data_IF_675539855062
#
_entry.id   IF_675539855062
#
_cell.length_a   1.000
_cell.length_b   1.000
_cell.length_c   1.000
_cell.angle_alpha   90.00
_cell.angle_beta   90.00
_cell.angle_gamma   90.00
#
_symmetry.space_group_name_H-M   'P 1'
#
loop_
_entity.id
_entity.type
_entity.pdbx_description
1 polymer ?
#
# COMPACT_ATOMS: atom_id res chain seq x y z
N UNK A 1 -3.84 -47.42 -84.95
CA UNK A 1 -3.09 -48.53 -85.52
C UNK A 1 -3.96 -50.21 -85.08
N UNK A 2 -4.41 -50.45 -83.78
CA UNK A 2 -4.81 -51.94 -83.72
C UNK A 2 -6.16 -51.75 -84.07
N UNK A 3 -6.91 -51.33 -84.96
CA UNK A 3 -7.98 -51.37 -85.15
C UNK A 3 -7.85 -52.29 -86.84
N UNK A 4 -6.75 -52.74 -87.33
CA UNK A 4 -6.64 -52.91 -88.60
C UNK A 4 -6.95 -54.49 -88.87
N UNK A 5 -6.24 -54.90 -87.68
CA UNK A 5 -6.05 -57.00 -87.87
C UNK A 5 -7.28 -57.28 -87.33
N UNK A 6 -8.28 -56.75 -86.44
CA UNK A 6 -9.13 -58.08 -85.58
C UNK A 6 -10.69 -58.15 -86.51
N UNK A 7 -11.20 -59.38 -86.80
CA UNK A 7 -12.21 -60.13 -87.69
C UNK A 7 -12.94 -59.21 -87.44
N UNK A 8 -14.35 -59.10 -87.91
CA UNK A 8 -15.58 -58.26 -87.46
C UNK A 8 -16.42 -58.71 -86.14
N UNK A 9 -16.05 -60.19 -85.52
CA UNK A 9 -16.44 -60.40 -84.00
C UNK A 9 -15.48 -59.91 -83.18
N UNK A 10 -14.22 -59.98 -82.79
CA UNK A 10 -13.09 -58.96 -82.14
C UNK A 10 -13.63 -57.76 -82.30
N UNK A 11 -14.05 -56.93 -82.85
CA UNK A 11 -14.29 -55.53 -82.64
C UNK A 11 -15.10 -55.21 -81.22
N UNK A 12 -16.01 -55.74 -81.77
CA UNK A 12 -17.18 -55.64 -80.42
C UNK A 12 -16.65 -56.37 -79.22
N UNK A 13 -16.05 -57.54 -79.00
CA UNK A 13 -15.24 -57.54 -77.41
C UNK A 13 -14.24 -56.74 -77.23
N UNK A 14 -13.23 -56.17 -78.18
CA UNK A 14 -12.31 -54.91 -77.37
C UNK A 14 -13.21 -53.67 -76.98
N UNK A 15 -13.84 -53.59 -77.67
CA UNK A 15 -14.84 -52.33 -77.27
C UNK A 15 -15.47 -52.67 -75.90
N UNK A 16 -16.42 -54.15 -75.17
CA UNK A 16 -16.83 -54.40 -73.76
C UNK A 16 -15.56 -54.28 -73.15
N UNK A 17 -14.71 -54.72 -73.74
CA UNK A 17 -13.36 -54.49 -72.61
C UNK A 17 -12.92 -53.29 -72.39
N UNK A 18 -13.17 -51.98 -73.49
CA UNK A 18 -12.29 -50.80 -73.06
C UNK A 18 -13.25 -50.17 -72.16
N UNK A 19 -14.57 -50.47 -72.44
CA UNK A 19 -15.88 -50.24 -71.62
C UNK A 19 -15.50 -50.47 -70.19
N UNK A 20 -15.11 -51.85 -69.97
CA UNK A 20 -15.25 -52.84 -68.59
C UNK A 20 -13.83 -51.45 -67.91
N UNK A 21 -12.81 -51.66 -68.80
CA UNK A 21 -11.45 -51.34 -68.34
C UNK A 21 -11.91 -49.46 -67.69
N UNK A 22 -12.27 -48.77 -68.57
CA UNK A 22 -13.06 -47.40 -68.33
C UNK A 22 -13.97 -47.31 -67.09
N UNK A 23 -14.94 -48.08 -66.93
CA UNK A 23 -15.54 -47.95 -65.74
C UNK A 23 -14.94 -48.32 -64.43
N UNK A 24 -13.81 -49.88 -64.64
CA UNK A 24 -13.07 -49.72 -63.28
C UNK A 24 -12.22 -48.54 -62.77
N UNK A 25 -11.69 -47.61 -64.10
CA UNK A 25 -11.02 -46.46 -63.77
C UNK A 25 -11.47 -45.24 -62.93
N UNK A 26 -13.00 -45.45 -63.90
CA UNK A 26 -14.45 -44.04 -63.03
C UNK A 26 -14.48 -44.75 -61.68
N UNK A 27 -14.50 -45.67 -61.58
CA UNK A 27 -14.85 -46.81 -59.77
C UNK A 27 -13.68 -46.29 -58.70
N UNK A 28 -12.40 -45.93 -59.70
CA UNK A 28 -11.00 -46.33 -58.94
C UNK A 28 -10.74 -44.40 -58.11
N UNK A 29 -11.11 -44.24 -59.45
CA UNK A 29 -11.29 -42.34 -59.42
C UNK A 29 -12.12 -41.98 -58.21
N UNK A 30 -13.36 -42.08 -57.97
CA UNK A 30 -14.53 -42.09 -57.75
C UNK A 30 -14.55 -42.68 -56.02
N UNK A 31 -13.71 -43.73 -55.92
CA UNK A 31 -13.31 -44.05 -54.24
C UNK A 31 -12.29 -43.18 -53.95
N UNK A 32 -11.20 -42.74 -54.85
CA UNK A 32 -10.40 -41.81 -54.31
C UNK A 32 -10.80 -40.44 -54.10
N UNK A 33 -11.78 -40.04 -54.85
CA UNK A 33 -12.43 -38.71 -54.66
C UNK A 33 -13.35 -38.70 -53.22
N UNK A 34 -13.92 -39.67 -52.94
CA UNK A 34 -14.80 -40.15 -51.60
C UNK A 34 -13.78 -40.07 -50.68
N UNK A 35 -12.75 -41.05 -50.47
CA UNK A 35 -11.80 -41.22 -49.36
C UNK A 35 -10.80 -39.59 -49.38
N UNK A 36 -10.41 -39.00 -50.38
CA UNK A 36 -10.07 -37.28 -50.00
C UNK A 36 -11.22 -36.53 -49.71
N UNK A 37 -11.96 -36.19 -49.70
CA UNK A 37 -13.03 -35.52 -49.22
C UNK A 37 -13.31 -35.95 -47.97
N UNK A 38 -13.05 -37.27 -47.17
CA UNK A 38 -13.53 -37.88 -45.95
C UNK A 38 -12.33 -37.08 -45.06
N UNK A 39 -11.36 -37.16 -45.90
CA UNK A 39 -9.63 -36.76 -44.96
C UNK A 39 -10.06 -35.21 -44.97
N UNK A 40 -10.71 -34.57 -45.69
CA UNK A 40 -10.54 -32.94 -45.86
C UNK A 40 -11.79 -32.85 -44.62
N UNK A 41 -12.42 -33.41 -44.64
CA UNK A 41 -13.70 -33.07 -43.51
C UNK A 41 -13.43 -33.32 -41.91
N UNK A 42 -12.73 -34.48 -42.09
CA UNK A 42 -11.48 -34.77 -41.18
C UNK A 42 -10.92 -33.88 -40.12
N UNK A 43 -9.53 -33.19 -41.25
CA UNK A 43 -8.98 -32.52 -41.05
C UNK A 43 -9.48 -30.96 -40.82
N UNK A 44 -10.60 -30.31 -41.41
CA UNK A 44 -11.19 -28.90 -41.22
C UNK A 44 -11.76 -29.62 -39.24
N UNK A 45 -12.57 -30.67 -39.01
CA UNK A 45 -12.93 -30.88 -37.85
C UNK A 45 -11.69 -30.40 -37.05
N UNK A 46 -10.38 -31.41 -36.95
CA UNK A 46 -9.63 -31.03 -36.53
C UNK A 46 -8.88 -29.88 -36.07
N UNK A 47 -8.74 -28.86 -36.90
CA UNK A 47 -8.63 -28.03 -37.25
C UNK A 47 -9.46 -26.75 -36.23
N UNK A 48 -10.51 -26.95 -36.25
CA UNK A 48 -11.64 -25.82 -35.73
C UNK A 48 -11.19 -25.99 -34.27
N UNK A 49 -11.11 -27.35 -33.45
CA UNK A 49 -10.44 -28.18 -32.37
C UNK A 49 -9.62 -27.21 -32.01
N UNK A 50 -8.40 -27.40 -32.88
CA UNK A 50 -7.17 -27.15 -32.54
C UNK A 50 -7.25 -25.51 -32.30
N UNK A 51 -8.22 -24.86 -32.95
CA UNK A 51 -8.31 -23.35 -32.64
C UNK A 51 -8.80 -23.03 -31.57
N UNK A 52 -10.26 -23.77 -31.13
CA UNK A 52 -10.88 -23.39 -30.18
C UNK A 52 -9.44 -24.24 -28.31
N UNK A 53 -8.91 -24.77 -28.44
CA UNK A 53 -8.19 -24.86 -27.60
C UNK A 53 -7.20 -24.17 -27.12
N UNK A 54 -6.43 -23.34 -28.38
CA UNK A 54 -5.55 -22.39 -28.84
C UNK A 54 -6.36 -21.12 -27.93
N UNK A 55 -8.02 -21.05 -28.35
CA UNK A 55 -8.80 -19.48 -27.65
C UNK A 55 -8.77 -19.95 -26.28
N UNK A 56 -8.97 -21.43 -26.06
CA UNK A 56 -8.96 -21.59 -24.34
C UNK A 56 -7.61 -21.26 -23.23
N UNK A 57 -6.58 -21.50 -24.55
CA UNK A 57 -5.27 -21.24 -23.55
C UNK A 57 -5.18 -20.62 -23.26
N UNK A 58 -5.24 -18.85 -24.85
CA UNK A 58 -5.05 -17.46 -24.98
C UNK A 58 -5.71 -16.84 -23.66
N UNK A 59 -7.67 -17.28 -23.92
CA UNK A 59 -7.96 -16.72 -22.47
C UNK A 59 -7.68 -17.16 -20.94
N UNK A 60 -6.72 -18.33 -20.77
CA UNK A 60 -6.05 -18.81 -19.37
C UNK A 60 -5.32 -17.68 -19.17
N UNK A 61 -4.37 -17.65 -20.07
CA UNK A 61 -3.54 -16.89 -19.59
C UNK A 61 -4.03 -15.55 -19.74
N UNK A 62 -4.87 -14.83 -19.87
CA UNK A 62 -5.14 -13.25 -20.05
C UNK A 62 -5.84 -13.50 -18.59
N UNK A 63 -6.49 -14.26 -17.84
CA UNK A 63 -7.27 -14.12 -17.33
C UNK A 63 -6.56 -15.14 -15.95
N UNK A 64 -5.68 -15.43 -15.77
CA UNK A 64 -4.62 -15.98 -15.06
C UNK A 64 -4.01 -15.10 -13.77
N UNK A 65 -3.61 -14.04 -14.64
CA UNK A 65 -2.77 -13.19 -14.11
C UNK A 65 -3.68 -12.30 -13.24
N UNK A 66 -4.72 -11.88 -13.82
CA UNK A 66 -6.01 -11.11 -13.19
C UNK A 66 -6.38 -12.14 -12.04
N UNK A 67 -6.75 -13.41 -12.24
CA UNK A 67 -7.60 -14.01 -10.60
C UNK A 67 -6.44 -14.23 -10.13
N UNK A 68 -4.95 -14.15 -10.02
CA UNK A 68 -4.04 -14.62 -9.02
C UNK A 68 -3.75 -13.09 -8.26
N UNK A 69 -3.87 -12.17 -9.34
CA UNK A 69 -3.63 -10.55 -8.37
C UNK A 69 -4.82 -10.10 -7.18
N UNK A 70 -6.03 -10.67 -7.83
CA UNK A 70 -7.18 -11.01 -7.02
C UNK A 70 -7.55 -11.73 -5.86
N UNK A 71 -6.85 -12.80 -6.09
CA UNK A 71 -6.57 -14.21 -4.97
C UNK A 71 -5.83 -13.51 -4.00
N UNK A 72 -4.73 -12.84 -3.95
CA UNK A 72 -3.68 -12.35 -3.20
C UNK A 72 -4.15 -11.19 -2.65
N UNK A 73 -5.28 -10.41 -3.03
CA UNK A 73 -5.74 -9.35 -2.43
C UNK A 73 -6.88 -9.59 -1.36
N UNK A 74 -7.46 -10.88 -1.75
CA UNK A 74 -8.56 -11.34 -0.89
C UNK A 74 -7.70 -12.01 0.33
N UNK A 75 -6.25 -12.70 -0.15
CA UNK A 75 -5.48 -13.23 0.99
C UNK A 75 -5.22 -12.45 1.32
N UNK A 76 -4.82 -11.22 1.35
CA UNK A 76 -4.21 -10.12 2.52
C UNK A 76 -5.42 -9.82 3.07
N UNK A 77 -7.13 -9.17 2.49
CA UNK A 77 -8.18 -8.95 3.37
C UNK A 77 -7.99 -9.96 4.29
N UNK A 78 -8.17 -11.57 4.15
CA UNK A 78 -8.82 -12.35 4.86
C UNK A 78 -7.80 -12.58 5.99
N UNK A 79 -6.67 -12.89 6.26
CA UNK A 79 -5.12 -12.69 6.79
C UNK A 79 -5.75 -11.73 7.57
N UNK A 80 -5.37 -10.23 7.56
CA UNK A 80 -5.98 -9.64 8.39
C UNK A 80 -7.04 -9.24 9.13
N UNK A 81 -8.21 -9.84 8.63
CA UNK A 81 -9.26 -10.01 9.18
C UNK A 81 -9.55 -10.66 10.49
N UNK A 82 -8.73 -11.76 9.84
CA UNK A 82 -8.65 -13.31 10.75
C UNK A 82 -8.22 -12.34 12.40
N UNK A 83 -6.42 -12.04 11.77
CA UNK A 83 -6.01 -11.39 12.82
C UNK A 83 -6.71 -10.05 13.59
N UNK A 84 -7.36 -9.10 13.24
CA UNK A 84 -8.52 -7.80 13.31
C UNK A 84 -9.73 -8.76 14.30
N UNK A 85 -9.66 -9.73 14.04
CA UNK A 85 -11.17 -10.62 14.50
C UNK A 85 -10.93 -11.70 15.71
N UNK A 86 -9.63 -12.05 15.96
CA UNK A 86 -8.92 -13.01 16.92
C UNK A 86 -8.25 -12.39 17.50
N UNK A 87 -7.73 -10.91 17.35
CA UNK A 87 -6.69 -10.54 18.30
C UNK A 87 -5.17 -11.10 18.24
N UNK A 88 -4.93 -12.19 17.48
CA UNK A 88 -4.28 -13.09 17.66
C UNK A 88 -3.00 -13.09 16.58
N UNK A 89 -1.70 -13.10 16.31
CA UNK A 89 -0.81 -12.96 15.06
C UNK A 89 -0.85 -14.52 14.72
N UNK A 90 -0.71 -14.60 13.23
CA UNK A 90 -0.44 -15.47 12.53
C UNK A 90 1.03 -16.14 12.89
N UNK A 91 1.13 -16.97 13.16
CA UNK A 91 2.70 -17.80 13.33
C UNK A 91 3.34 -18.10 12.19
N UNK A 92 2.77 -18.37 11.15
CA UNK A 92 3.17 -18.76 10.07
C UNK A 92 2.29 -17.35 8.95
N UNK A 93 2.55 -16.20 8.94
CA UNK A 93 1.63 -15.50 7.61
C UNK A 93 1.89 -15.93 6.32
N UNK A 94 3.36 -16.23 5.91
CA UNK A 94 3.38 -16.86 4.44
C UNK A 94 2.43 -18.05 4.13
N UNK A 95 2.56 -18.89 5.03
CA UNK A 95 2.04 -20.36 4.51
C UNK A 95 0.50 -20.34 4.59
N UNK A 96 0.09 -19.06 5.80
CA UNK A 96 -1.59 -18.57 5.76
C UNK A 96 -1.57 -18.39 4.57
N UNK A 97 -1.09 -16.91 3.87
CA UNK A 97 -1.28 -16.21 2.91
C UNK A 97 -1.71 -17.19 1.57
N UNK A 98 -0.77 -18.20 1.48
CA UNK A 98 -0.31 -19.21 0.22
C UNK A 98 -2.01 -20.54 0.23
N UNK A 99 -2.22 -20.84 1.66
CA UNK A 99 -4.00 -21.10 1.93
C UNK A 99 -4.83 -20.35 1.20
N UNK A 100 -4.49 -19.25 1.59
CA UNK A 100 -5.92 -18.20 1.66
C UNK A 100 -5.86 -17.33 0.31
N UNK A 101 -4.77 -17.72 -0.73
CA UNK A 101 -4.59 -17.39 -2.16
C UNK A 101 -5.12 -18.69 -2.40
N UNK A 102 -4.92 -19.21 -2.17
CA UNK A 102 -5.20 -20.98 -3.19
C UNK A 102 -6.97 -21.21 -2.99
N UNK A 103 -7.19 -21.10 -1.73
CA UNK A 103 -8.46 -21.88 -0.94
C UNK A 103 -9.20 -20.96 -0.27
N UNK A 104 -9.06 -19.52 0.12
CA UNK A 104 -9.30 -18.85 1.21
C UNK A 104 -9.66 -19.52 2.30
N UNK A 105 -8.93 -20.51 2.86
CA UNK A 105 -8.77 -21.18 4.11
C UNK A 105 -7.49 -21.16 4.88
N UNK A 106 -7.70 -20.89 6.08
CA UNK A 106 -6.41 -20.63 6.87
C UNK A 106 -5.87 -22.33 7.43
N UNK A 107 -5.16 -22.68 7.59
CA UNK A 107 -4.38 -23.78 8.23
C UNK A 107 -4.53 -25.16 7.03
N UNK A 108 -5.06 -25.03 6.19
CA UNK A 108 -5.78 -26.29 5.26
C UNK A 108 -6.71 -27.36 5.72
N UNK A 109 -7.57 -26.66 6.79
CA UNK A 109 -8.63 -27.41 7.33
C UNK A 109 -10.14 -27.14 6.60
N UNK A 110 -10.42 -28.08 6.00
CA UNK A 110 -11.62 -27.47 5.34
C UNK A 110 -12.73 -26.89 5.79
N UNK A 111 -12.61 -27.03 7.57
CA UNK A 111 -13.44 -26.61 8.29
C UNK A 111 -13.59 -25.22 8.26
N UNK A 112 -14.68 -24.74 8.18
CA UNK A 112 -14.69 -22.88 7.56
C UNK A 112 -14.46 -22.37 9.48
N UNK A 113 -13.90 -21.15 9.32
CA UNK A 113 -13.19 -20.34 10.33
C UNK A 113 -14.61 -20.46 11.48
N UNK A 114 -14.47 -21.62 12.38
CA UNK A 114 -16.23 -21.70 13.34
C UNK A 114 -15.20 -21.85 14.86
N UNK A 115 -14.39 -21.98 14.98
CA UNK A 115 -13.28 -22.20 16.41
C UNK A 115 -13.63 -20.98 17.68
N UNK A 116 -14.06 -19.57 16.96
CA UNK A 116 -14.17 -18.54 18.42
C UNK A 116 -15.95 -18.12 18.25
N UNK A 117 -17.14 -18.85 17.71
CA UNK A 117 -18.13 -18.60 17.93
C UNK A 117 -18.25 -16.63 16.57
N UNK A 118 -17.32 -16.62 15.78
CA UNK A 118 -17.33 -15.29 14.82
C UNK A 118 -17.50 -16.51 13.71
N UNK A 119 -19.16 -16.87 13.37
CA UNK A 119 -18.91 -17.62 11.83
C UNK A 119 -19.36 -16.38 11.01
N UNK A 120 -18.03 -15.90 10.16
CA UNK A 120 -17.56 -16.05 9.36
C UNK A 120 -18.79 -16.40 8.28
N UNK A 121 -20.13 -16.50 8.04
CA UNK A 121 -20.90 -17.18 6.77
C UNK A 121 -20.25 -16.00 5.87
N UNK A 122 -19.16 -16.04 5.71
CA UNK A 122 -18.71 -15.45 3.88
C UNK A 122 -19.38 -16.60 2.82
N UNK A 123 -20.73 -17.30 3.26
CA UNK A 123 -21.22 -17.41 2.25
C UNK A 123 -22.35 -16.19 1.56
N UNK A 124 -22.52 -14.99 1.62
CA UNK A 124 -22.02 -13.88 1.23
C UNK A 124 -20.85 -13.30 0.32
N UNK A 125 -19.77 -13.29 0.73
CA UNK A 125 -18.51 -12.66 0.35
C UNK A 125 -18.28 -14.28 -1.25
N UNK A 126 -19.37 -14.48 -1.74
CA UNK A 126 -19.61 -15.10 -2.68
C UNK A 126 -17.97 -15.21 -3.62
N UNK A 127 -17.28 -16.70 -3.21
CA UNK A 127 -17.17 -17.57 -4.11
C UNK A 127 -16.57 -17.51 -5.26
N UNK A 128 -15.36 -15.90 -5.49
CA UNK A 128 -15.35 -15.79 -7.07
C UNK A 128 -14.32 -15.13 -7.01
N UNK A 129 -13.15 -15.22 -6.71
CA UNK A 129 -11.73 -14.85 -6.79
C UNK A 129 -10.25 -15.53 -5.86
N UNK A 130 -10.90 -16.84 -5.99
CA UNK A 130 -9.53 -17.99 -5.22
C UNK A 130 -9.37 -18.29 -7.12
N UNK A 131 -7.59 -19.03 -6.67
CA UNK A 131 -7.08 -19.94 -7.68
C UNK A 131 -7.55 -21.28 -7.67
N UNK A 132 -7.85 -21.94 -6.99
CA UNK A 132 -8.97 -23.41 -6.97
C UNK A 132 -10.30 -23.39 -7.93
N UNK A 133 -11.27 -22.03 -7.53
CA UNK A 133 -12.29 -21.51 -8.01
C UNK A 133 -11.52 -21.29 -9.75
N UNK A 134 -10.94 -20.76 -10.24
CA UNK A 134 -10.76 -20.07 -11.08
C UNK A 134 -10.14 -21.82 -12.12
N UNK A 135 -9.95 -22.66 -11.32
CA UNK A 135 -9.73 -24.27 -12.21
C UNK A 135 -10.45 -24.76 -12.18
N UNK A 136 -11.81 -24.37 -11.06
CA UNK A 136 -12.95 -25.27 -11.12
C UNK A 136 -13.52 -24.48 -12.35
N UNK A 137 -14.17 -23.05 -12.45
CA UNK A 137 -14.37 -22.55 -13.53
C UNK A 137 -13.59 -22.69 -14.89
N UNK A 138 -12.67 -22.68 -15.00
CA UNK A 138 -11.78 -23.03 -16.67
C UNK A 138 -12.09 -24.63 -16.74
N UNK A 139 -12.31 -25.46 -15.86
CA UNK A 139 -12.87 -26.44 -16.57
C UNK A 139 -13.91 -26.91 -16.55
N UNK A 140 -14.98 -26.28 -15.85
CA UNK A 140 -16.67 -26.31 -16.25
C UNK A 140 -16.57 -25.73 -17.54
N UNK A 141 -16.12 -24.28 -18.34
CA UNK A 141 -16.06 -23.97 -19.58
C UNK A 141 -15.08 -25.00 -20.84
N UNK A 142 -13.91 -25.21 -20.45
CA UNK A 142 -13.78 -26.51 -21.30
C UNK A 142 -14.65 -27.45 -21.05
N UNK A 143 -15.58 -28.28 -20.60
CA UNK A 143 -16.42 -29.09 -20.97
C UNK A 143 -17.66 -28.35 -21.31
N UNK A 144 -17.81 -27.30 -21.45
CA UNK A 144 -18.82 -26.83 -22.73
C UNK A 144 -18.51 -26.90 -24.29
N UNK A 145 -16.81 -26.86 -24.80
CA UNK A 145 -16.34 -27.05 -25.89
C UNK A 145 -15.83 -28.64 -25.86
N UNK A 146 -16.70 -29.36 -25.22
CA UNK A 146 -15.91 -30.99 -25.21
C UNK A 146 -14.84 -31.39 -24.88
N UNK A 147 -13.99 -30.45 -23.82
CA UNK A 147 -12.43 -30.63 -23.29
C UNK A 147 -12.16 -31.05 -22.14
N UNK A 148 -11.60 -32.02 -21.81
CA UNK A 148 -11.26 -32.19 -20.34
C UNK A 148 -10.48 -30.95 -20.00
N UNK A 149 -10.17 -30.37 -18.85
CA UNK A 149 -9.11 -29.61 -17.92
C UNK A 149 -8.80 -29.83 -16.92
N UNK A 150 -7.69 -30.37 -17.01
CA UNK A 150 -7.09 -30.89 -15.66
C UNK A 150 -5.92 -30.14 -15.25
N UNK A 151 -5.89 -29.71 -13.78
CA UNK A 151 -5.08 -28.73 -13.27
C UNK A 151 -4.24 -29.82 -11.91
N UNK A 152 -2.87 -29.50 -12.18
CA UNK A 152 -2.24 -30.67 -11.09
C UNK A 152 -0.79 -29.79 -10.72
N UNK A 153 -0.43 -30.45 -9.80
CA UNK A 153 0.82 -29.94 -8.99
C UNK A 153 0.17 -28.49 -8.88
N UNK A 154 -0.20 -28.02 -8.18
CA UNK A 154 -0.46 -26.55 -7.41
C UNK A 154 0.74 -26.21 -6.55
N UNK A 155 1.55 -25.11 -6.81
CA UNK A 155 2.43 -24.73 -5.52
C UNK A 155 2.18 -22.99 -5.84
N UNK A 156 1.59 -22.46 -4.52
CA UNK A 156 1.01 -21.17 -4.48
C UNK A 156 2.11 -20.61 -3.68
N UNK A 157 3.21 -19.59 -4.25
CA UNK A 157 3.88 -19.07 -3.20
C UNK A 157 3.30 -17.17 -2.70
N UNK A 158 3.08 -16.68 -1.24
CA UNK A 158 3.14 -15.08 -1.54
C UNK A 158 4.17 -14.78 -0.70
N UNK A 159 4.00 -13.70 -1.10
CA UNK A 159 5.76 -12.65 -0.47
C UNK A 159 5.65 -11.30 -0.65
N UNK A 160 5.78 -10.46 0.44
CA UNK A 160 6.09 -8.66 0.07
C UNK A 160 6.90 -8.17 -1.08
N UNK A 161 6.12 -8.17 -2.41
CA UNK A 161 7.02 -7.50 -3.33
C UNK A 161 7.50 -6.18 -3.26
N UNK A 162 6.18 -5.16 -2.49
CA UNK A 162 6.43 -4.22 -2.71
C UNK A 162 5.86 -3.60 -1.58
N UNK A 163 6.02 -1.87 -0.59
CA UNK A 163 5.45 -2.10 0.39
C UNK A 163 3.75 -1.95 0.83
N UNK A 164 3.25 -2.12 -0.65
CA UNK A 164 1.57 -1.92 -0.58
C UNK A 164 1.20 -2.84 -2.04
N UNK A 165 2.21 -3.84 -2.06
CA UNK A 165 1.89 -5.11 -2.88
C UNK A 165 2.69 -6.56 -2.42
N UNK A 166 1.51 -7.79 -2.16
CA UNK A 166 2.37 -9.04 -2.77
C UNK A 166 2.62 -9.30 -3.92
N UNK A 167 3.81 -10.26 -4.07
CA UNK A 167 4.14 -10.64 -4.82
C UNK A 167 3.03 -12.21 -5.19
N UNK A 168 2.37 -12.75 -5.72
CA UNK A 168 1.71 -13.95 -5.87
C UNK A 168 1.95 -14.70 -7.00
N UNK A 169 2.89 -15.92 -6.70
CA UNK A 169 3.13 -16.33 -7.76
C UNK A 169 2.81 -18.10 -7.71
N UNK A 170 2.45 -18.69 -8.33
CA UNK A 170 1.46 -19.38 -8.79
C UNK A 170 2.32 -20.85 -10.14
N UNK A 171 2.54 -21.69 -9.56
CA UNK A 171 3.02 -23.15 -10.43
C UNK A 171 1.41 -24.06 -10.91
N UNK A 172 1.46 -24.99 -11.54
CA UNK A 172 0.76 -25.50 -12.34
C UNK A 172 0.73 -26.41 -13.44
N UNK A 173 0.34 -27.23 -13.89
CA UNK A 173 0.56 -28.32 -14.91
C UNK A 173 -0.98 -28.35 -14.99
N UNK A 174 -1.33 -28.00 -16.43
CA UNK A 174 -2.09 -27.62 -17.26
C UNK A 174 -2.42 -28.67 -18.41
N UNK A 175 -3.42 -29.99 -18.35
CA UNK A 175 -3.48 -30.80 -19.36
C UNK A 175 -5.06 -30.32 -19.98
N UNK A 176 -5.06 -30.14 -21.33
CA UNK A 176 -6.10 -30.43 -22.00
C UNK A 176 -6.37 -31.23 -22.84
N UNK A 177 -7.53 -32.17 -22.52
CA UNK A 177 -7.47 -32.93 -23.67
C UNK A 177 -8.88 -32.94 -24.05
N UNK A 178 -9.28 -32.85 -25.54
CA UNK A 178 -10.64 -33.35 -26.34
C UNK A 178 -11.35 -34.38 -26.20
N UNK A 179 -12.47 -34.47 -25.71
CA UNK A 179 -13.79 -35.85 -25.59
C UNK A 179 -13.33 -36.92 -26.64
N UNK A 180 -12.77 -36.73 -27.53
CA UNK A 180 -12.53 -37.20 -28.85
C UNK A 180 -10.92 -38.22 -28.95
N UNK A 181 -10.35 -37.35 -27.80
CA UNK A 181 -8.96 -38.32 -27.67
C UNK A 181 -7.97 -37.57 -29.47
N UNK A 182 -8.44 -37.06 -30.11
CA UNK A 182 -7.60 -36.83 -31.43
C UNK A 182 -6.63 -35.28 -30.53
N UNK A 183 -7.23 -34.88 -30.09
CA UNK A 183 -6.28 -33.53 -29.61
C UNK A 183 -5.80 -33.61 -28.05
N UNK A 184 -4.83 -33.77 -27.58
CA UNK A 184 -4.03 -33.65 -26.23
C UNK A 184 -2.98 -32.05 -25.73
N UNK A 185 -3.14 -31.89 -24.99
CA UNK A 185 -2.29 -30.38 -25.16
C UNK A 185 -1.83 -30.34 -23.21
N UNK A 186 -0.38 -30.43 -23.28
CA UNK A 186 -0.09 -30.33 -21.59
C UNK A 186 1.55 -29.66 -21.89
N UNK A 187 0.98 -28.37 -20.20
CA UNK A 187 2.40 -27.74 -20.50
C UNK A 187 2.32 -27.36 -18.77
N UNK A 188 3.59 -26.79 -18.29
CA UNK A 188 4.07 -26.08 -16.55
C UNK A 188 3.44 -24.79 -17.36
N UNK A 189 2.77 -24.18 -16.14
CA UNK A 189 2.78 -22.55 -16.42
C UNK A 189 2.66 -22.11 -14.81
N UNK A 190 3.64 -20.74 -14.88
CA UNK A 190 3.96 -20.09 -13.61
C UNK A 190 3.29 -19.01 -14.07
N UNK A 191 2.18 -18.34 -13.26
CA UNK A 191 1.69 -16.97 -12.85
C UNK A 191 3.01 -16.13 -12.33
N UNK A 192 3.22 -15.16 -12.49
CA UNK A 192 3.53 -14.02 -11.17
C UNK A 192 2.29 -12.52 -11.86
N UNK A 193 1.64 -12.33 -10.17
CA UNK A 193 1.10 -11.56 -10.17
C UNK A 193 1.20 -10.56 -9.04
N UNK A 194 1.08 -9.18 -8.81
CA UNK A 194 1.08 -8.14 -7.87
C UNK A 194 0.14 -8.11 -7.56
N UNK A 195 -0.46 -8.33 -6.03
CA UNK A 195 -1.53 -7.91 -5.30
C UNK A 195 -1.76 -7.08 -4.22
N UNK A 196 -2.61 -6.00 -4.60
CA UNK A 196 -2.33 -4.73 -3.89
C UNK A 196 -2.59 -5.18 -2.05
N UNK A 197 -2.54 -4.47 -1.16
CA UNK A 197 -3.12 -4.65 -0.12
C UNK A 197 -3.65 -3.78 0.27
N UNK A 198 -3.91 -2.84 -0.37
CA UNK A 198 -4.31 -1.49 0.09
C UNK A 198 -6.07 -2.00 0.03
N UNK A 199 -6.64 -1.56 1.46
CA UNK A 199 -8.31 -1.59 1.56
C UNK A 199 -7.95 -3.04 2.60
N UNK A 200 -7.36 -3.42 2.48
CA UNK A 200 -6.95 -4.67 4.02
C UNK A 200 -6.89 -4.20 5.26
N UNK A 201 -7.32 -4.12 6.14
CA UNK A 201 -6.95 -4.17 7.45
C UNK A 201 -5.37 -4.38 8.29
N UNK A 202 -4.55 -3.10 8.96
CA UNK A 202 -3.36 -2.98 9.52
C UNK A 202 -3.47 -4.19 10.72
N UNK A 203 -2.76 -5.32 10.61
CA UNK A 203 -3.28 -6.12 11.42
C UNK A 203 -1.97 -5.67 12.87
N UNK A 204 -1.10 -4.80 12.99
CA UNK A 204 -0.70 -3.94 14.27
C UNK A 204 -1.99 -3.10 15.07
N UNK A 205 -2.65 -2.73 14.71
CA UNK A 205 -3.66 -2.42 14.94
C UNK A 205 -4.86 -2.57 16.27
N UNK A 206 -5.39 -3.96 15.97
CA UNK A 206 -6.13 -4.79 16.84
C UNK A 206 -5.13 -5.45 17.30
N UNK A 207 -3.80 -5.99 17.26
CA UNK A 207 -3.11 -6.46 18.18
C UNK A 207 -2.68 -6.13 19.15
N UNK A 208 -2.35 -4.65 18.90
CA UNK A 208 -2.18 -3.91 19.92
C UNK A 208 -3.14 -2.74 20.77
N UNK A 209 -4.23 -3.20 20.18
CA UNK A 209 -5.63 -2.45 20.90
C UNK A 209 -6.41 -3.51 21.40
N UNK A 210 -6.00 -4.50 21.43
CA UNK A 210 -7.36 -5.81 22.00
C UNK A 210 -8.44 -6.03 21.29
N UNK A 211 -8.49 -5.37 19.58
CA UNK A 211 -9.53 -5.55 19.02
C UNK A 211 -10.37 -3.94 18.87
N UNK A 212 -9.63 -3.49 19.55
CA UNK A 212 -10.90 -2.24 19.89
C UNK A 212 -10.74 -1.07 18.18
N UNK A 213 -9.31 -0.72 18.27
CA UNK A 213 -9.25 -0.49 17.17
C UNK A 213 -8.51 -0.51 15.54
N UNK A 214 -9.18 -0.48 14.43
CA UNK A 214 -9.70 -1.38 13.13
C UNK A 214 -8.88 0.32 12.39
N UNK A 215 -7.98 -0.33 11.13
CA UNK A 215 -7.50 0.79 10.42
C UNK A 215 -7.51 0.20 8.79
N UNK A 216 -7.43 0.41 7.94
CA UNK A 216 -7.24 -0.25 6.50
C UNK A 216 -6.44 1.36 5.98
N UNK A 217 -5.57 -0.17 5.49
CA UNK A 217 -4.16 0.64 4.77
C UNK A 217 -5.04 1.11 3.26
N UNK A 218 -4.54 2.33 3.24
CA UNK A 218 -4.74 3.36 2.00
C UNK A 218 -3.71 4.08 1.99
N UNK A 219 -3.07 4.55 0.85
CA UNK A 219 -1.79 5.19 0.41
C UNK A 219 -1.56 6.40 0.07
N UNK A 220 -0.48 7.23 1.07
CA UNK A 220 -0.63 8.93 0.66
C UNK A 220 -0.28 9.02 -1.04
N UNK A 221 -0.93 10.09 -1.33
CA UNK A 221 -0.90 10.51 -2.98
C UNK A 221 0.79 10.97 -3.12
N UNK A 222 0.74 10.38 -4.61
CA UNK A 222 2.32 10.77 -4.71
C UNK A 222 2.66 11.96 -4.42
N UNK A 223 4.26 12.34 -3.99
CA UNK A 223 4.32 13.43 -4.20
C UNK A 223 4.12 14.54 -2.92
N UNK A 224 3.08 13.34 -2.27
CA UNK A 224 2.63 14.01 -0.61
C UNK A 224 3.42 14.27 0.41
N UNK A 225 4.07 14.95 1.47
CA UNK A 225 4.47 15.70 2.07
C UNK A 225 3.54 16.01 3.20
N UNK A 226 3.69 15.31 4.09
CA UNK A 226 2.87 15.88 5.74
C UNK A 226 3.27 16.93 6.07
N UNK A 227 4.69 17.41 5.52
CA UNK A 227 5.06 18.89 5.81
C UNK A 227 5.01 19.62 4.25
N UNK A 228 4.79 20.76 4.12
CA UNK A 228 5.12 21.48 3.26
C UNK A 228 6.17 22.62 3.62
N UNK A 229 7.29 22.93 3.54
CA UNK A 229 8.29 24.03 3.75
C UNK A 229 7.83 25.14 2.79
N UNK A 230 7.27 26.45 3.62
CA UNK A 230 6.96 27.17 2.39
C UNK A 230 8.29 28.13 2.78
N UNK A 231 8.59 28.78 3.64
CA UNK A 231 10.18 29.50 3.92
C UNK A 231 11.09 28.42 4.44
N UNK A 232 12.25 28.96 4.17
CA UNK A 232 13.80 28.92 4.84
C UNK A 232 14.51 30.53 5.43
N UNK A 233 14.21 30.75 6.51
CA UNK A 233 14.77 31.75 7.27
C UNK A 233 16.25 31.58 7.40
N UNK A 234 16.89 32.63 7.55
CA UNK A 234 18.45 32.97 7.90
C UNK A 234 18.81 32.79 9.38
N UNK A 235 18.24 33.42 10.27
CA UNK A 235 18.25 33.03 11.94
C UNK A 235 16.97 33.65 12.53
N UNK A 236 16.80 32.41 13.69
CA UNK A 236 15.69 32.76 14.53
C UNK A 236 15.70 32.16 15.87
N UNK A 237 14.73 32.33 16.71
CA UNK A 237 15.02 32.03 18.12
C UNK A 237 13.84 31.51 18.47
N UNK A 238 13.64 29.96 19.48
CA UNK A 238 12.55 29.19 19.49
C UNK A 238 11.89 28.65 18.55
N UNK A 239 11.00 27.69 18.35
CA UNK A 239 10.19 27.27 17.80
C UNK A 239 8.49 27.77 18.06
N UNK A 240 7.29 28.28 17.29
CA UNK A 240 6.16 28.55 17.47
C UNK A 240 5.09 27.75 16.36
N UNK A 241 3.85 27.79 16.60
CA UNK A 241 2.86 27.12 15.80
C UNK A 241 1.66 27.91 16.11
N UNK A 242 0.28 27.91 15.27
CA UNK A 242 -0.64 28.88 14.89
C UNK A 242 -1.09 28.89 14.13
N UNK A 243 -2.28 29.73 13.93
CA UNK A 243 -2.83 29.77 13.09
C UNK A 243 -2.16 31.72 12.98
N UNK A 244 -2.27 31.57 11.12
CA UNK A 244 -1.50 33.19 10.84
C UNK A 244 -2.77 34.09 10.99
N UNK A 245 -2.69 35.46 11.58
CA UNK A 245 -3.10 36.80 11.40
C UNK A 245 -1.84 37.49 10.65
N UNK A 246 -2.74 37.78 9.32
CA UNK A 246 -1.75 39.33 9.22
C UNK A 246 -2.67 40.72 10.00
N UNK A 247 -1.89 41.23 10.59
CA UNK A 247 -2.23 42.36 11.20
C UNK A 247 -1.46 43.76 10.46
N UNK A 248 -2.07 44.47 10.24
CA UNK A 248 -1.26 45.92 9.76
C UNK A 248 -0.87 46.69 10.70
N UNK A 249 -1.21 46.71 12.18
CA UNK A 249 -1.07 47.31 13.31
C UNK A 249 -1.04 46.40 14.42
N UNK A 250 0.29 45.91 15.08
CA UNK A 250 0.05 45.10 16.21
C UNK A 250 -0.71 45.57 17.50
N UNK A 251 -1.00 47.20 17.66
CA UNK A 251 -1.32 47.99 18.55
C UNK A 251 -2.40 47.83 18.76
N UNK A 252 -3.26 47.52 17.84
CA UNK A 252 -4.85 47.38 17.15
C UNK A 252 -5.04 46.24 17.50
N UNK A 253 -4.61 45.22 17.19
CA UNK A 253 -4.85 43.52 17.30
C UNK A 253 -5.16 43.09 18.63
N UNK A 254 -3.70 43.49 19.50
CA UNK A 254 -4.06 42.94 21.16
C UNK A 254 -5.18 43.52 21.52
N UNK A 255 -5.91 44.42 21.52
CA UNK A 255 -6.94 44.95 21.99
C UNK A 255 -8.51 44.37 22.30
N UNK A 256 -8.44 43.41 20.94
CA UNK A 256 -9.49 42.43 20.60
C UNK A 256 -9.87 41.17 21.23
N UNK A 257 -8.42 40.71 22.31
CA UNK A 257 -8.51 39.45 23.58
C UNK A 257 -8.64 37.91 22.53
N UNK A 258 -8.35 38.22 20.81
CA UNK A 258 -8.21 36.63 20.41
C UNK A 258 -6.83 36.16 21.22
N UNK A 259 -6.77 34.84 21.68
CA UNK A 259 -5.95 34.57 22.57
C UNK A 259 -4.81 33.39 21.93
N UNK A 260 -4.97 33.37 20.65
CA UNK A 260 -4.12 32.16 19.95
C UNK A 260 -3.85 32.33 18.55
N UNK A 261 -3.15 33.72 18.24
CA UNK A 261 -2.46 34.23 16.61
C UNK A 261 -1.28 34.15 17.00
N UNK A 262 -0.56 33.58 15.89
CA UNK A 262 0.82 33.86 15.38
C UNK A 262 0.80 34.81 14.48
N UNK A 263 1.38 36.22 15.29
CA UNK A 263 1.25 37.66 14.94
C UNK A 263 2.31 37.45 13.50
N UNK A 264 1.98 38.04 12.05
CA UNK A 264 2.85 38.05 10.94
C UNK A 264 3.21 39.53 10.55
N UNK A 265 4.06 40.37 11.73
CA UNK A 265 4.69 41.89 11.19
C UNK A 265 5.92 41.75 11.24
N UNK A 266 6.11 42.81 10.02
CA UNK A 266 7.31 43.67 10.01
C UNK A 266 7.72 44.33 11.08
N UNK A 267 7.95 43.46 12.22
CA UNK A 267 8.12 44.22 13.55
C UNK A 267 9.23 45.96 13.34
N UNK A 268 8.41 47.15 12.90
CA UNK A 268 9.22 48.36 13.12
C UNK A 268 8.91 48.99 14.55
N UNK A 269 9.57 48.42 15.69
CA UNK A 269 9.46 49.39 17.05
C UNK A 269 10.08 48.96 18.10
N UNK A 270 10.39 49.22 19.24
CA UNK A 270 11.00 49.65 20.13
C UNK A 270 10.50 48.56 21.54
N UNK A 271 10.00 47.63 21.04
CA UNK A 271 8.70 47.13 22.25
C UNK A 271 9.49 45.18 22.78
N UNK A 272 10.73 45.36 22.61
CA UNK A 272 11.52 44.36 22.32
C UNK A 272 13.02 44.95 23.64
N UNK A 273 12.79 44.96 25.03
CA UNK A 273 13.79 46.02 25.27
C UNK A 273 15.07 44.85 25.70
N UNK A 274 15.23 43.52 24.80
CA UNK A 274 16.45 43.32 24.74
C UNK A 274 17.52 43.84 23.53
N UNK A 275 18.26 44.36 23.80
CA UNK A 275 19.09 45.46 23.68
C UNK A 275 20.12 44.84 22.03
N UNK A 276 19.99 43.66 21.66
CA UNK A 276 20.28 43.02 20.43
C UNK A 276 18.90 42.41 19.45
N UNK A 277 17.97 42.84 20.05
CA UNK A 277 16.65 42.75 18.54
C UNK A 277 17.01 43.99 17.39
N UNK A 278 17.78 44.02 16.95
CA UNK A 278 18.14 44.99 15.56
C UNK A 278 17.37 44.78 14.70
N UNK A 279 15.73 45.01 14.82
CA UNK A 279 14.50 44.56 13.73
C UNK A 279 14.94 45.36 12.36
N UNK A 280 15.63 44.66 11.75
CA UNK A 280 15.83 45.20 10.07
C UNK A 280 14.42 43.90 9.31
N UNK A 281 13.74 45.01 8.46
CA UNK A 281 12.71 44.69 7.46
C UNK A 281 12.45 43.36 7.41
N UNK A 282 11.33 42.85 7.71
CA UNK A 282 11.12 41.30 7.66
C UNK A 282 11.61 40.50 8.31
N UNK A 283 11.51 40.48 10.00
CA UNK A 283 11.47 39.28 11.24
C UNK A 283 10.07 39.16 11.70
N UNK A 284 9.76 37.95 11.33
CA UNK A 284 8.37 37.57 11.90
C UNK A 284 8.38 36.77 13.50
N UNK A 285 7.14 37.25 14.29
CA UNK A 285 7.39 36.98 15.70
C UNK A 285 5.94 35.85 16.09
N UNK A 286 6.49 34.55 16.47
CA UNK A 286 4.88 33.88 17.21
C UNK A 286 4.81 34.55 18.03
N UNK A 287 3.57 34.97 18.34
CA UNK A 287 3.50 35.76 19.44
C UNK A 287 1.85 35.00 20.65
N UNK A 288 2.31 34.01 21.56
CA UNK A 288 1.44 33.66 22.55
C UNK A 288 1.25 34.43 23.51
N UNK A 289 0.06 35.24 23.55
CA UNK A 289 -1.17 35.87 24.22
C UNK A 289 -2.04 35.05 25.48
N UNK A 290 -1.70 34.81 26.55
CA UNK A 290 -2.35 34.06 27.83
C UNK A 290 -2.35 35.60 28.59
N UNK A 291 -3.84 36.29 28.70
CA UNK A 291 -3.93 37.62 29.14
C UNK A 291 -3.03 38.32 29.72
N UNK A 292 -2.67 39.63 29.97
CA UNK A 292 -1.72 39.76 30.81
C UNK A 292 -2.47 41.14 31.26
N UNK A 293 -2.96 40.97 32.65
CA UNK A 293 -3.59 41.93 33.58
C UNK A 293 -2.33 41.89 34.67
N UNK A 294 -1.22 42.76 34.54
CA UNK A 294 -0.17 42.76 35.44
C UNK A 294 1.33 41.97 35.43
N UNK A 295 1.78 41.74 34.26
CA UNK A 295 3.25 41.16 33.98
C UNK A 295 4.13 41.79 33.28
N UNK A 296 4.88 42.51 33.90
CA UNK A 296 6.38 43.23 33.29
C UNK A 296 6.02 42.61 31.70
N UNK A 297 6.48 43.67 30.07
CA UNK A 297 6.58 43.15 29.44
C UNK A 297 8.49 42.23 29.04
N UNK A 298 9.06 42.39 30.40
CA UNK A 298 10.89 42.07 30.18
C UNK A 298 10.72 40.87 30.51
N UNK A 299 9.53 39.96 30.40
CA UNK A 299 9.56 38.40 30.48
C UNK A 299 9.24 37.32 29.80
N UNK A 300 8.98 38.21 28.53
CA UNK A 300 7.80 37.27 27.56
C UNK A 300 9.43 37.45 26.49
N UNK A 301 9.85 36.01 26.14
CA UNK A 301 10.83 35.47 25.15
C UNK A 301 9.49 35.32 23.99
N UNK A 302 9.43 35.73 22.85
CA UNK A 302 8.64 35.72 21.82
C UNK A 302 9.77 34.96 20.75
N UNK A 303 9.33 33.82 20.46
CA UNK A 303 9.94 33.03 19.23
C UNK A 303 9.69 34.04 18.15
N UNK A 304 10.77 34.12 16.95
CA UNK A 304 11.18 34.70 16.25
C UNK A 304 11.73 34.22 15.30
N UNK A 305 11.40 34.49 13.41
CA UNK A 305 12.78 34.02 12.24
C UNK A 305 12.37 35.31 11.84
N UNK A 306 14.02 35.34 10.99
CA UNK A 306 13.73 36.55 10.37
C UNK A 306 14.38 36.14 8.52
N UNK A 307 13.73 36.49 7.81
CA UNK A 307 13.56 36.34 6.54
C UNK A 307 14.36 37.32 5.35
N UNK A 308 14.39 36.95 4.49
CA UNK A 308 15.10 38.28 3.20
C UNK A 308 14.11 38.36 2.43
N UNK A 309 12.79 38.03 1.88
CA UNK A 309 11.94 38.28 1.98
C UNK A 309 10.25 38.58 2.63
N UNK A 310 9.38 39.75 2.00
CA UNK A 310 8.28 39.56 2.99
C UNK A 310 7.04 38.40 2.86
N UNK A 311 7.08 37.15 3.12
CA UNK A 311 6.05 35.90 3.62
C UNK A 311 4.41 36.31 3.66
N UNK A 312 3.80 37.83 4.21
CA UNK A 312 2.97 37.99 4.16
C UNK A 312 1.88 37.79 2.77
N UNK A 313 2.54 38.14 2.17
CA UNK A 313 2.03 38.24 0.53
C UNK A 313 1.99 36.29 -0.16
N UNK A 314 2.69 35.44 1.09
CA UNK A 314 2.24 34.13 0.47
C UNK A 314 1.71 33.51 1.32
N UNK A 315 1.56 34.00 2.62
CA UNK A 315 0.73 33.14 3.72
C UNK A 315 -0.36 34.12 3.85
N UNK A 316 -1.28 33.05 3.56
CA UNK A 316 -3.22 34.06 3.74
C UNK A 316 -3.51 33.44 5.13
N UNK A 317 -4.24 34.18 5.55
CA UNK A 317 -4.78 34.73 6.84
C UNK A 317 -5.77 33.14 7.42
N UNK A 318 -5.62 32.73 8.41
CA UNK A 318 -6.07 31.10 8.94
C UNK A 318 -5.08 29.73 8.38
N UNK A 319 -4.53 30.26 7.68
CA UNK A 319 -3.27 29.16 7.41
C UNK A 319 -2.41 28.72 8.71
N UNK A 320 -2.19 27.89 9.28
CA UNK A 320 -1.35 27.09 9.94
C UNK A 320 -0.35 26.90 10.08
N UNK A 321 0.82 27.34 10.66
CA UNK A 321 2.10 27.41 10.73
C UNK A 321 2.71 26.85 11.59
N UNK A 322 4.17 25.68 11.35
CA UNK A 322 5.02 25.91 12.32
C UNK A 322 6.26 26.80 12.22
N UNK A 323 6.87 27.52 12.76
CA UNK A 323 8.07 28.13 12.67
C UNK A 323 8.50 27.56 13.28
N UNK A 324 9.57 26.49 12.92
CA UNK A 324 10.68 25.80 13.23
C UNK A 324 12.24 26.62 12.85
N UNK A 325 12.38 27.87 14.53
CA UNK A 325 13.83 28.46 14.19
C UNK A 325 15.04 27.47 14.90
N UNK A 326 15.44 26.17 14.29
CA UNK A 326 16.28 25.69 15.23
C UNK A 326 17.15 25.61 13.76
N UNK A 327 18.34 24.73 13.97
CA UNK A 327 19.05 24.26 12.54
C UNK A 327 19.12 24.51 11.29
N UNK A 328 17.01 24.05 10.79
CA UNK A 328 16.90 24.27 9.56
C UNK A 328 16.08 25.77 9.43
N UNK A 329 15.68 26.30 10.81
CA UNK A 329 15.28 27.74 10.33
C UNK A 329 13.83 27.53 8.76
N UNK A 330 13.14 27.11 9.54
CA UNK A 330 11.71 26.96 8.64
C UNK A 330 10.58 27.07 8.73
N UNK A 331 9.55 28.03 8.21
CA UNK A 331 8.41 27.66 7.82
C UNK A 331 7.34 26.83 6.87
N UNK A 332 6.57 25.97 8.49
CA UNK A 332 6.20 24.73 7.67
C UNK A 332 4.51 24.98 8.21
N UNK A 333 3.95 24.81 6.64
CA UNK A 333 2.50 24.16 6.73
C UNK A 333 2.37 22.88 7.06
N UNK A 334 1.67 23.33 8.03
CA UNK A 334 1.30 21.99 8.63
C UNK A 334 -0.28 21.48 8.67
N UNK A 335 -1.00 21.70 7.18
CA UNK A 335 -2.54 21.93 7.41
C UNK A 335 -2.31 20.06 6.77
N UNK A 336 -1.39 20.19 5.82
CA UNK A 336 -1.28 18.57 4.71
C UNK A 336 -0.88 17.46 6.73
N UNK A 337 -0.37 18.08 7.52
CA UNK A 337 0.27 17.02 9.02
C UNK A 337 -1.30 17.01 9.15
N UNK A 338 -2.18 18.19 9.52
CA UNK A 338 -3.55 17.87 10.06
C UNK A 338 -4.24 17.05 9.25
N UNK A 339 -4.11 17.36 8.16
CA UNK A 339 -4.96 15.95 6.82
C UNK A 339 -4.65 14.61 6.61
N UNK A 340 -3.01 14.73 7.31
CA UNK A 340 -2.64 13.08 7.22
C UNK A 340 -2.68 12.50 8.42
N UNK A 341 -2.86 13.60 9.48
CA UNK A 341 -3.44 12.69 11.30
C UNK A 341 -4.93 12.76 11.13
N UNK A 342 -5.52 12.76 10.25
CA UNK A 342 -6.82 13.01 9.96
C UNK A 342 -7.22 11.95 8.72
N UNK A 343 -6.53 11.62 7.59
CA UNK A 343 -6.75 11.04 7.01
C UNK A 343 -6.30 9.84 6.99
N UNK A 344 -4.93 9.83 7.89
CA UNK A 344 -4.23 8.86 8.10
C UNK A 344 -4.15 7.70 7.10
N UNK A 345 -3.10 8.67 6.21
CA UNK A 345 -2.23 7.75 5.16
C UNK A 345 -1.22 6.74 5.37
N UNK A 346 -0.71 5.48 4.78
CA UNK A 346 0.67 4.88 5.06
C UNK A 346 1.43 5.28 3.77
N UNK A 347 2.91 5.42 4.40
CA UNK A 347 3.91 5.99 3.78
C UNK A 347 4.93 4.40 3.52
N UNK A 348 5.80 4.32 2.25
CA UNK A 348 6.35 3.42 2.15
C UNK A 348 7.93 3.63 2.92
N UNK A 349 8.40 2.65 3.74
CA UNK A 349 9.81 2.87 4.65
C UNK A 349 10.11 1.81 4.98
N UNK A 350 11.63 2.04 4.88
CA UNK A 350 12.68 0.60 4.96
C UNK A 350 13.09 0.73 6.38
N UNK A 351 12.58 1.58 7.41
CA UNK A 351 12.84 1.51 9.02
C UNK A 351 11.06 1.02 9.80
N UNK A 352 10.48 0.38 8.84
CA UNK A 352 9.05 -0.48 10.08
C UNK A 352 8.97 -1.72 8.93
N UNK A 353 8.02 -2.42 9.82
CA UNK A 353 7.52 -3.65 9.23
C UNK A 353 6.63 -3.58 7.92
N UNK A 354 7.12 -4.62 7.22
CA UNK A 354 5.78 -5.25 6.05
C UNK A 354 4.62 -5.53 6.27
N UNK A 355 3.79 -5.47 5.60
CA UNK A 355 2.31 -6.25 5.74
C UNK A 355 2.36 -7.58 6.35
N UNK A 356 3.47 -8.79 5.40
CA UNK A 356 3.32 -9.74 6.00
C UNK A 356 4.39 -10.26 7.47
N UNK A 357 5.00 -8.79 7.83
CA UNK A 357 5.61 -8.79 9.21
C UNK A 357 4.66 -8.77 10.21
N UNK A 358 3.66 -7.29 9.56
CA UNK A 358 2.36 -7.16 10.65
C UNK A 358 1.74 -8.28 11.24
N UNK A 359 1.17 -9.30 10.49
CA UNK A 359 0.57 -10.01 10.75
C UNK A 359 1.07 -11.13 11.85
N UNK A 360 1.98 -11.17 11.95
CA UNK A 360 3.17 -11.86 12.47
C UNK A 360 3.25 -11.18 14.43
N UNK A 361 2.76 -9.88 14.12
CA UNK A 361 3.42 -9.38 15.25
C UNK A 361 4.64 -8.66 15.50
N UNK A 362 5.50 -8.95 14.40
CA UNK A 362 6.93 -8.41 14.21
C UNK A 362 7.08 -7.48 13.57
N UNK A 363 8.12 -6.56 14.71
CA UNK A 363 8.06 -4.63 14.39
C UNK A 363 9.40 -4.70 13.08
N UNK A 364 10.26 -6.02 13.09
CA UNK A 364 11.48 -5.81 12.39
C UNK A 364 11.35 -5.20 11.52
N UNK A 365 12.00 -4.44 11.06
CA UNK A 365 12.19 -3.75 9.30
C UNK A 365 12.69 -4.68 8.56
N UNK A 366 11.72 -4.01 7.47
CA UNK A 366 12.17 -4.45 5.83
C UNK A 366 12.27 -3.72 4.88
N UNK A 367 12.74 -3.50 3.55
CA UNK A 367 13.31 -2.66 2.77
C UNK A 367 11.43 -2.19 1.89
N UNK A 368 10.49 -3.60 2.28
CA UNK A 368 9.00 -3.49 1.50
C UNK A 368 8.29 -3.23 2.85
N UNK A 369 8.88 -2.01 4.23
CA UNK A 369 8.22 -1.71 5.07
C UNK A 369 6.91 -0.81 4.56
N UNK A 370 5.71 -0.49 5.78
CA UNK A 370 4.90 0.47 5.42
C UNK A 370 4.53 1.36 7.20
N UNK A 371 4.70 2.51 6.65
CA UNK A 371 4.37 3.28 8.03
C UNK A 371 3.23 4.30 8.17
N UNK A 372 2.59 4.91 9.23
CA UNK A 372 1.90 5.61 9.35
C UNK A 372 1.70 6.54 10.62
N UNK A 373 1.08 7.40 10.60
CA UNK A 373 1.14 8.46 11.48
C UNK A 373 -0.35 7.59 12.11
N UNK A 374 -0.26 7.63 14.33
CA UNK A 374 -1.38 7.39 14.32
C UNK A 374 -1.87 8.59 15.50
N UNK A 375 -2.85 8.88 15.45
CA UNK A 375 -3.89 9.69 16.38
C UNK A 375 -3.65 9.67 17.39
N UNK A 376 -3.06 11.01 18.61
CA UNK A 376 -2.99 10.54 20.05
C UNK A 376 -4.04 10.32 20.33
N UNK A 377 -5.50 10.30 20.38
CA UNK A 377 -7.30 10.01 20.68
C UNK A 377 -7.46 8.95 20.64
N UNK A 378 -6.68 8.13 19.68
CA UNK A 378 -6.87 6.48 19.67
C UNK A 378 -6.01 5.63 20.43
N UNK A 379 -4.91 6.45 21.02
CA UNK A 379 -4.19 5.70 21.56
C UNK A 379 -4.72 5.72 23.29
N UNK A 380 -4.77 7.16 23.16
CA UNK A 380 -5.78 7.30 25.05
C UNK A 380 -6.47 6.48 25.88
N UNK A 381 -7.66 5.75 24.41
CA UNK A 381 -8.57 4.80 25.03
C UNK A 381 -8.51 3.13 25.59
N UNK A 382 -6.67 3.10 25.21
CA UNK A 382 -6.77 2.02 25.72
C UNK A 382 -5.95 1.69 27.24
N UNK A 383 -6.34 2.70 27.99
CA UNK A 383 -6.05 2.66 29.41
C UNK A 383 -4.72 2.73 30.03
N UNK A 384 -4.08 3.58 28.89
CA UNK A 384 -2.83 4.43 29.43
C UNK A 384 -3.07 5.78 30.04
N UNK A 385 -2.46 6.01 31.10
CA UNK A 385 -2.63 7.49 31.94
C UNK A 385 -1.95 8.24 31.07
N UNK A 386 -2.25 9.93 31.71
CA UNK A 386 -2.54 11.23 30.57
C UNK A 386 -1.29 11.65 30.24
N UNK A 387 0.05 11.05 30.73
CA UNK A 387 1.56 11.66 30.39
C UNK A 387 2.48 11.22 30.35
N UNK A 388 2.54 11.06 28.66
CA UNK A 388 4.07 11.14 27.68
C UNK A 388 3.35 12.13 26.54
N UNK A 389 4.95 11.99 25.84
CA UNK A 389 4.40 12.62 24.35
C UNK A 389 4.29 11.27 23.44
N UNK A 390 2.75 11.27 23.33
CA UNK A 390 2.22 9.77 23.73
C UNK A 390 2.14 9.14 22.38
N UNK A 391 2.67 9.36 20.73
CA UNK A 391 3.02 8.11 20.02
C UNK A 391 4.07 7.04 20.27
N UNK A 392 4.94 7.86 21.11
CA UNK A 392 6.12 6.76 21.69
C UNK A 392 5.69 6.06 23.04
N UNK A 393 4.78 6.60 23.75
CA UNK A 393 4.67 5.80 24.95
C UNK A 393 3.25 4.73 24.40
N UNK A 394 2.95 4.56 23.68
CA UNK A 394 2.24 3.64 23.10
C UNK A 394 2.74 2.62 21.83
N UNK A 395 3.73 2.69 21.41
CA UNK A 395 4.23 1.65 20.13
C UNK A 395 4.94 1.52 21.11
N UNK A 396 5.90 1.90 22.18
CA UNK A 396 7.29 1.23 22.65
C UNK A 396 7.65 0.43 23.95
N UNK A 397 7.27 1.28 24.86
CA UNK A 397 7.50 0.30 26.45
C UNK A 397 6.81 0.50 27.67
N UNK A 398 6.74 -1.02 27.66
CA UNK A 398 6.77 -1.52 29.19
C UNK A 398 7.70 -1.50 29.53
N UNK A 399 8.47 -0.66 29.52
CA UNK A 399 9.90 -0.02 30.92
C UNK A 399 9.40 1.34 31.58
N UNK A 400 9.64 1.57 32.84
CA UNK A 400 9.59 2.47 33.90
C UNK A 400 11.27 3.14 33.25
N UNK A 401 10.90 4.41 33.84
CA UNK A 401 12.03 5.51 33.28
C UNK A 401 12.82 5.43 34.83
N UNK A 402 14.19 5.40 34.83
CA UNK A 402 14.86 5.07 36.11
C UNK A 402 15.70 6.32 36.30
N UNK A 403 15.58 7.60 34.96
CA UNK A 403 16.68 8.38 35.14
C UNK A 403 16.25 10.00 35.68
N UNK A 404 16.90 10.68 35.59
CA UNK A 404 17.16 11.80 36.36
C UNK A 404 16.45 12.97 35.52
N UNK A 405 16.94 13.33 34.16
CA UNK A 405 16.78 14.32 33.13
C UNK A 405 15.56 14.59 32.60
N UNK A 406 15.13 15.64 32.88
CA UNK A 406 13.41 15.95 32.48
C UNK A 406 13.74 17.05 31.85
N UNK A 407 13.16 16.87 30.23
CA UNK A 407 12.60 18.44 29.12
C UNK A 407 11.20 18.55 29.06
N UNK A 408 10.58 19.66 28.50
CA UNK A 408 9.68 20.50 28.34
C UNK A 408 9.61 20.15 27.26
N UNK A 409 7.97 20.13 26.62
CA UNK A 409 7.46 20.14 24.96
C UNK A 409 6.60 21.29 25.51
N UNK A 410 7.08 22.48 25.24
CA UNK A 410 6.26 23.89 25.26
C UNK A 410 5.37 24.19 23.83
N UNK A 411 4.21 25.03 24.51
CA UNK A 411 3.55 25.12 23.24
C UNK A 411 2.24 24.28 22.37
N UNK A 412 2.10 22.87 22.69
CA UNK A 412 1.08 22.22 22.15
C UNK A 412 -0.15 22.38 23.52
N UNK A 413 -1.24 22.93 22.50
CA UNK A 413 -2.23 22.86 23.31
C UNK A 413 -2.68 21.91 24.04
N UNK A 414 -2.90 21.96 25.79
CA UNK A 414 -2.90 21.04 26.84
C UNK A 414 -1.89 19.86 26.93
N UNK A 415 -0.53 20.82 26.71
CA UNK A 415 0.75 20.07 27.25
C UNK A 415 1.76 20.78 28.16
N UNK A 416 1.51 22.28 28.56
CA UNK A 416 2.23 23.08 28.64
C UNK A 416 2.89 22.93 30.21
N UNK A 417 2.68 22.04 30.61
CA UNK A 417 2.94 21.53 32.52
C UNK A 417 3.70 20.49 32.43
N UNK A 418 4.23 19.53 31.65
CA UNK A 418 4.72 18.57 32.15
C UNK A 418 6.05 18.22 32.10
N UNK A 419 6.94 17.72 32.39
CA UNK A 419 7.85 17.40 32.18
C UNK A 419 9.00 15.94 32.34
N UNK A 420 9.79 15.51 31.45
CA UNK A 420 9.95 13.94 30.43
C UNK A 420 11.38 14.14 30.56
N UNK A 421 11.81 12.68 31.07
CA UNK A 421 12.73 12.13 31.42
C UNK A 421 13.69 11.70 30.15
N UNK A 422 14.90 11.71 29.71
CA UNK A 422 15.45 11.06 29.00
C UNK A 422 16.63 9.99 29.29
N UNK A 423 16.73 9.03 27.93
CA UNK A 423 17.75 7.75 28.54
C UNK A 423 18.74 7.59 26.58
N UNK A 424 19.90 8.21 26.97
CA UNK A 424 21.07 8.27 25.81
C UNK A 424 21.30 7.09 24.91
N UNK A 425 20.30 5.66 24.95
CA UNK A 425 21.16 4.66 24.30
C UNK A 425 20.55 3.86 22.82
N UNK A 426 19.79 4.34 22.57
CA UNK A 426 18.59 3.67 21.45
C UNK A 426 18.46 4.80 20.56
N UNK A 427 18.25 4.19 19.10
CA UNK A 427 18.04 4.85 17.59
C UNK A 427 16.72 5.60 18.15
N UNK A 428 17.14 7.14 18.38
CA UNK A 428 16.22 7.63 18.56
C UNK A 428 15.41 8.62 17.11
N UNK A 429 14.01 9.05 17.29
CA UNK A 429 14.28 9.88 16.43
C UNK A 429 14.50 11.23 16.87
N UNK A 430 16.16 11.32 16.86
CA UNK A 430 17.52 12.39 17.00
C UNK A 430 17.89 12.80 16.23
N UNK A 431 17.81 14.32 16.10
CA UNK A 431 18.86 14.90 15.52
C UNK A 431 20.47 14.69 15.63
N UNK A 432 21.21 13.75 14.56
CA UNK A 432 22.63 14.01 14.76
C UNK A 432 22.88 15.17 13.96
N UNK A 433 23.71 15.91 15.04
CA UNK A 433 24.44 17.08 14.34
C UNK A 433 25.79 16.19 13.81
N UNK A 434 25.90 15.60 12.43
CA UNK A 434 26.82 14.96 11.74
C UNK A 434 26.86 15.65 10.68
N UNK A 435 27.51 16.43 10.19
CA UNK A 435 28.17 16.80 8.22
C UNK A 435 28.55 15.53 7.60
N UNK A 436 27.49 14.87 7.73
CA UNK A 436 27.80 13.96 6.27
C UNK A 436 27.65 14.92 4.81
N UNK A 437 28.93 15.46 4.09
CA UNK A 437 29.12 16.19 3.68
C UNK A 437 28.90 14.95 2.01
N UNK A 438 27.79 15.87 1.07
CA UNK A 438 27.33 15.15 0.00
C UNK A 438 26.26 14.08 -0.46
N UNK A 439 24.78 14.73 -1.10
CA UNK A 439 23.87 13.71 -1.40
C UNK A 439 22.35 14.16 -1.81
N UNK A 440 22.37 14.67 -2.91
CA UNK A 440 21.05 14.84 -3.67
C UNK A 440 19.81 13.78 -3.28
N UNK A 441 19.02 14.08 -1.92
CA UNK A 441 17.81 13.36 -2.11
C UNK A 441 16.91 14.17 -1.36
N UNK A 442 15.67 13.73 -1.81
CA UNK A 442 14.35 14.73 -1.38
C UNK A 442 14.73 15.00 -0.08
N UNK A 443 14.41 16.24 0.62
CA UNK A 443 14.18 16.21 2.09
C UNK A 443 12.92 15.94 2.63
N UNK A 444 13.22 14.97 3.31
CA UNK A 444 12.78 14.58 4.43
C UNK A 444 12.76 15.79 5.94
N UNK A 445 11.52 16.26 6.41
CA UNK A 445 11.07 16.32 7.20
C UNK A 445 11.52 15.91 8.61
N UNK A 446 12.79 16.37 9.68
CA UNK A 446 12.47 16.05 10.86
C UNK A 446 12.46 16.81 11.59
N UNK A 447 11.35 16.79 12.54
CA UNK A 447 11.16 17.83 13.63
C UNK A 447 11.44 17.52 14.69
N UNK A 448 12.53 18.60 15.71
CA UNK A 448 12.04 18.85 16.97
C UNK A 448 13.15 19.77 17.81
N UNK A 449 13.11 20.49 18.50
CA UNK A 449 14.07 21.56 19.31
C UNK A 449 14.14 21.20 21.01
N UNK A 450 15.12 21.13 21.47
CA UNK A 450 15.24 20.76 22.98
C UNK A 450 16.30 21.88 23.45
N UNK A 451 15.82 22.68 24.73
CA UNK A 451 16.88 23.34 25.53
C UNK A 451 17.15 22.74 26.71
N UNK A 452 17.93 22.25 27.31
CA UNK A 452 19.03 21.76 28.51
C UNK A 452 18.59 22.32 29.69
N UNK A 453 18.00 21.89 30.21
CA UNK A 453 17.61 22.38 31.79
C UNK A 453 18.30 21.55 32.81
N UNK A 454 19.98 22.12 33.34
CA UNK A 454 20.52 21.30 34.24
C UNK A 454 19.77 22.24 35.62
N UNK A 455 18.67 21.15 36.39
CA UNK A 455 18.11 21.43 37.66
C UNK A 455 19.36 21.05 38.87
N UNK A 456 19.64 22.22 40.13
CA UNK A 456 20.33 21.95 41.09
C UNK A 456 20.15 21.04 41.84
N UNK A 457 20.90 20.39 42.36
CA UNK A 457 20.69 19.08 43.23
C UNK A 457 19.84 18.75 44.57
#
# INVERSE_FOLDING_TARGET
>A
MISFFLGKKAKGFFFTLLIIVLFFFLLVLAKSWISTQQTYEYLDGVKARAVTVKSALEALDADANRMAALSGSKAAQSAAAYVSGNVTPLPDPSGALQWLAYNNTLNGTTSNFSASGIVYSFQNLSNKSCLSLFSDRFTAEAAHYGMTATFENWSVTVSQGSSFNLSVEAEFNISLNDSSGVLSYHRSETILANSSIIGAADPLYPLRTGGFYRRNITVAPPGYSPVRVLYNGSDGFNWSYGNVTNVDNLATSLANGDKTKLLVENIVGPCINNAAFNASLHTYGGVLFNSITGASTSEISIPWMQFSIDITDAVSNGTKLLINSGALHQVIDIENLRTEINGTPYYRSSLSPGFIQRLQYNYSNVTAGIESLVPYSLAANASYTTNSSWADFYYLNGTTCASTICYKIKGMQNCENETVCANPALPHFALDNRTTTGGSGAGRLQLYGVENITLPG
#
